data_IF_903237393487
#
_entry.id   IF_903237393487
#
_cell.length_a   1.000
_cell.length_b   1.000
_cell.length_c   1.000
_cell.angle_alpha   90.00
_cell.angle_beta   90.00
_cell.angle_gamma   90.00
#
_symmetry.space_group_name_H-M   'P 1'
#
loop_
_entity.id
_entity.type
_entity.pdbx_description
1 polymer ?
#
# COMPACT_ATOMS: atom_id res chain seq x y z
N UNK A 1 -7.38 0.31 0.14
CA UNK A 1 -6.15 0.97 0.53
C UNK A 1 -6.08 2.54 0.53
N UNK A 2 -6.29 3.30 1.42
CA UNK A 2 -6.31 4.94 1.08
C UNK A 2 -4.83 5.51 1.34
N UNK A 3 -4.23 6.13 0.13
CA UNK A 3 -2.90 7.18 0.24
C UNK A 3 -3.12 8.49 1.34
N UNK A 4 -1.98 8.53 1.83
CA UNK A 4 -1.71 9.59 2.78
C UNK A 4 -0.48 10.23 2.37
N UNK A 5 -0.42 11.89 2.29
CA UNK A 5 0.43 12.29 1.86
C UNK A 5 1.04 12.59 3.35
N UNK A 6 2.54 12.73 3.94
CA UNK A 6 2.79 12.99 4.97
C UNK A 6 3.30 14.61 4.92
N UNK A 7 2.68 15.48 5.81
CA UNK A 7 2.39 16.85 5.45
C UNK A 7 3.68 17.69 6.45
N UNK A 8 4.29 16.90 6.93
CA UNK A 8 5.72 17.53 7.64
C UNK A 8 6.39 17.65 7.14
N UNK A 9 7.11 16.63 6.12
CA UNK A 9 8.20 16.74 5.37
C UNK A 9 8.32 16.61 4.42
N UNK A 10 7.20 16.32 3.45
CA UNK A 10 7.23 16.55 2.40
C UNK A 10 7.12 17.92 1.92
N UNK A 11 8.14 18.86 0.81
CA UNK A 11 8.15 19.81 -0.38
C UNK A 11 6.78 19.54 -1.36
N UNK A 12 5.90 20.24 -1.49
CA UNK A 12 4.47 19.99 -2.68
C UNK A 12 5.30 19.58 -3.67
N UNK A 13 6.37 20.75 -4.06
CA UNK A 13 7.04 21.10 -5.61
C UNK A 13 7.06 19.37 -6.04
N UNK A 14 7.92 18.59 -5.17
CA UNK A 14 7.38 16.45 -6.20
C UNK A 14 6.79 16.63 -6.68
N UNK A 15 5.43 17.09 -6.43
CA UNK A 15 4.54 16.53 -7.28
C UNK A 15 4.64 16.65 -8.65
N UNK A 16 5.91 17.96 -8.73
CA UNK A 16 5.64 18.43 -10.39
C UNK A 16 6.29 17.43 -11.01
N UNK A 17 7.23 16.44 -10.69
CA UNK A 17 7.68 14.95 -11.43
C UNK A 17 6.73 14.40 -11.92
N UNK A 18 7.34 13.98 -12.99
CA UNK A 18 6.22 12.76 -13.80
C UNK A 18 6.54 11.55 -12.88
N UNK A 19 5.08 10.66 -13.08
CA UNK A 19 4.74 9.14 -12.31
C UNK A 19 6.04 8.89 -12.13
N UNK A 20 6.51 8.33 -13.29
CA UNK A 20 7.92 7.53 -13.51
C UNK A 20 9.20 7.96 -12.65
N UNK A 21 9.31 9.53 -12.61
CA UNK A 21 10.38 9.72 -11.64
C UNK A 21 9.98 9.78 -10.45
N UNK A 22 8.65 9.91 -10.16
CA UNK A 22 8.17 9.83 -8.46
C UNK A 22 8.36 8.25 -8.47
N UNK A 23 7.77 7.39 -8.97
CA UNK A 23 8.21 5.80 -8.79
C UNK A 23 9.55 5.37 -8.86
N UNK A 24 10.53 6.30 -9.27
CA UNK A 24 12.16 6.03 -9.00
C UNK A 24 12.28 6.56 -7.46
N UNK A 25 11.86 7.98 -7.28
CA UNK A 25 12.65 8.88 -6.08
C UNK A 25 11.98 7.66 -4.60
N UNK A 26 10.64 7.58 -5.19
CA UNK A 26 9.95 7.08 -3.75
C UNK A 26 10.19 5.61 -3.24
N UNK A 27 10.31 4.44 -4.30
CA UNK A 27 10.65 3.06 -4.13
C UNK A 27 11.83 2.48 -4.62
N UNK A 28 12.66 3.03 -5.32
CA UNK A 28 14.04 2.71 -5.58
C UNK A 28 14.45 2.89 -4.30
N UNK A 29 14.92 1.58 -3.37
CA UNK A 29 16.15 1.94 -2.32
C UNK A 29 17.09 2.82 -1.79
N UNK A 30 16.69 3.48 -0.92
CA UNK A 30 18.30 3.93 -0.34
C UNK A 30 20.01 4.16 -1.11
N UNK A 31 20.23 2.89 -1.90
CA UNK A 31 21.63 2.97 -2.52
C UNK A 31 21.77 3.88 -3.51
N UNK A 32 20.44 3.87 -3.91
CA UNK A 32 20.78 4.84 -5.27
C UNK A 32 20.29 6.78 -4.60
N UNK A 33 20.48 6.99 -3.64
CA UNK A 33 20.22 8.53 -3.27
C UNK A 33 20.82 8.64 -1.87
N UNK A 34 21.66 8.99 -2.87
CA UNK A 34 23.47 9.61 -1.96
C UNK A 34 23.13 10.89 -1.16
N UNK A 35 23.17 11.24 -0.02
CA UNK A 35 23.01 11.74 1.02
C UNK A 35 22.45 12.96 0.90
N UNK A 36 21.87 13.43 1.35
CA UNK A 36 21.49 14.82 1.74
C UNK A 36 19.93 15.27 0.61
N UNK A 37 19.14 14.13 -0.02
CA UNK A 37 17.52 14.51 -0.68
C UNK A 37 16.60 14.13 0.51
N UNK A 38 15.79 15.24 0.56
CA UNK A 38 14.70 14.91 1.29
C UNK A 38 13.77 13.89 0.69
N UNK A 39 13.90 12.82 0.75
CA UNK A 39 12.74 11.78 -0.15
C UNK A 39 11.19 12.31 0.43
N UNK A 40 10.55 12.19 -0.29
CA UNK A 40 9.19 12.44 -0.63
C UNK A 40 8.51 11.18 0.09
N UNK A 41 8.13 10.88 1.31
CA UNK A 41 7.51 10.10 2.17
C UNK A 41 5.89 10.08 1.69
N UNK A 42 5.56 9.30 0.32
CA UNK A 42 4.00 8.64 0.58
C UNK A 42 3.76 7.47 1.52
N UNK A 43 3.04 7.52 1.92
CA UNK A 43 2.74 6.63 3.46
C UNK A 43 1.33 6.12 2.83
N UNK A 44 1.12 4.57 2.52
CA UNK A 44 -0.18 3.69 2.20
C UNK A 44 -0.18 3.42 4.34
N UNK A 45 -2.04 4.12 4.04
CA UNK A 45 -2.77 3.58 5.49
C UNK A 45 -3.69 2.15 4.84
N UNK A 46 -3.03 1.20 5.35
CA UNK A 46 -3.90 0.19 5.80
C UNK A 46 -5.15 -0.11 6.68
N UNK A 47 -6.02 0.28 5.99
CA UNK A 47 -7.97 0.76 7.09
C UNK A 47 -7.91 -0.88 7.70
N UNK A 48 -7.45 -2.00 6.98
CA UNK A 48 -8.06 -3.43 7.82
C UNK A 48 -6.46 -3.64 8.78
N UNK A 49 -5.32 -2.93 8.80
CA UNK A 49 -4.63 -3.09 9.50
C UNK A 49 -4.56 -1.99 11.21
N UNK A 50 -5.80 -1.62 11.78
CA UNK A 50 -6.33 -1.04 12.18
C UNK A 50 -5.61 -0.24 12.53
N UNK A 51 -5.12 1.19 11.68
CA UNK A 51 -4.76 2.79 12.13
C UNK A 51 -5.02 3.32 12.84
N UNK A 52 -3.82 3.96 13.88
CA UNK A 52 -4.15 5.10 14.78
C UNK A 52 -4.15 6.29 13.75
N UNK A 53 -5.13 6.96 13.31
CA UNK A 53 -5.37 7.78 13.26
C UNK A 53 -6.77 9.27 14.09
N UNK A 54 -5.99 10.38 14.23
CA UNK A 54 -6.87 11.26 14.85
C UNK A 54 -6.52 12.59 13.50
N UNK A 55 -7.91 13.07 14.16
CA UNK A 55 -8.37 15.00 13.93
C UNK A 55 -7.65 15.74 14.38
N UNK A 56 -7.10 16.53 12.81
CA UNK A 56 -6.37 17.69 12.75
C UNK A 56 -6.14 18.35 14.42
N UNK A 57 -7.46 18.50 15.06
CA UNK A 57 -7.71 19.34 15.97
C UNK A 57 -6.84 18.83 17.41
N UNK A 58 -6.71 17.41 17.10
CA UNK A 58 -6.24 16.74 18.74
C UNK A 58 -4.96 17.41 18.53
N UNK A 59 -3.71 17.76 17.66
CA UNK A 59 -2.82 18.70 17.47
C UNK A 59 -2.50 19.84 17.79
N UNK A 60 -3.19 20.00 19.20
CA UNK A 60 -2.57 21.41 19.92
C UNK A 60 -1.21 21.82 19.39
N UNK A 61 -1.55 23.09 20.16
CA UNK A 61 0.11 23.76 19.98
C UNK A 61 1.22 23.16 20.76
N UNK A 62 0.60 22.82 21.95
CA UNK A 62 1.68 22.02 23.20
C UNK A 62 1.94 20.65 22.87
N UNK A 63 1.38 19.54 21.95
CA UNK A 63 1.76 18.49 21.41
C UNK A 63 2.36 18.54 20.63
N UNK A 64 2.05 19.72 19.69
CA UNK A 64 2.93 20.10 18.48
C UNK A 64 4.30 20.57 18.71
N UNK A 65 4.40 20.70 19.96
CA UNK A 65 5.50 21.24 20.26
C UNK A 65 6.50 20.31 20.81
N UNK A 66 5.61 19.73 21.58
CA UNK A 66 6.24 18.56 22.24
C UNK A 66 7.07 17.15 21.26
N UNK A 67 6.55 17.46 20.40
CA UNK A 67 6.58 16.88 19.41
C UNK A 67 7.86 16.52 18.42
N UNK A 68 8.15 18.31 18.18
CA UNK A 68 8.61 18.97 17.44
C UNK A 68 8.06 19.08 15.90
N UNK A 69 6.91 19.30 16.05
CA UNK A 69 6.14 19.20 14.31
C UNK A 69 5.82 20.95 14.31
N UNK A 70 6.16 21.10 13.35
CA UNK A 70 5.87 22.67 12.66
C UNK A 70 4.33 22.27 12.19
N UNK A 71 3.27 22.94 12.90
CA UNK A 71 1.73 22.94 12.07
C UNK A 71 1.57 24.28 11.30
N UNK A 72 2.17 25.49 11.49
CA UNK A 72 2.14 26.50 10.13
C UNK A 72 3.03 25.95 8.70
N UNK A 73 4.20 24.87 8.92
CA UNK A 73 4.91 24.18 7.58
C UNK A 73 3.49 23.28 6.95
N UNK A 74 2.80 22.32 8.04
CA UNK A 74 2.06 21.33 7.53
C UNK A 74 0.60 21.74 7.07
N UNK A 75 0.18 23.14 7.69
CA UNK A 75 -0.82 24.09 6.59
C UNK A 75 -0.47 24.47 5.72
N UNK A 76 0.78 25.06 5.50
CA UNK A 76 1.37 25.42 4.27
C UNK A 76 1.08 24.25 2.69
N UNK A 77 2.26 23.23 3.31
CA UNK A 77 1.86 21.73 2.97
C UNK A 77 0.11 21.69 2.02
N UNK A 78 -0.30 21.29 3.09
CA UNK A 78 -1.84 21.06 2.79
C UNK A 78 -2.05 22.15 1.74
N UNK A 79 -1.93 23.02 1.64
CA UNK A 79 -2.93 23.93 1.06
C UNK A 79 -2.32 23.87 -0.32
N UNK A 80 -1.02 24.01 -0.05
CA UNK A 80 -0.58 23.83 -1.60
C UNK A 80 -0.87 22.20 -2.10
N UNK A 81 -0.90 21.27 -1.69
CA UNK A 81 -1.08 20.35 -2.56
C UNK A 81 -2.62 19.88 -2.69
N UNK A 82 -3.28 20.50 -1.80
CA UNK A 82 -4.79 20.55 -2.36
C UNK A 82 -5.25 21.38 -4.00
N UNK A 83 -4.39 21.93 -4.50
CA UNK A 83 -4.25 23.31 -5.16
C UNK A 83 -3.84 22.18 -6.57
N UNK A 84 -3.20 21.26 -6.37
CA UNK A 84 -1.67 20.57 -7.29
C UNK A 84 -2.90 19.12 -8.45
N UNK A 85 -4.23 18.64 -7.84
CA UNK A 85 -5.10 17.72 -8.71
C UNK A 85 -4.62 16.23 -8.67
N UNK A 86 -3.85 16.10 -7.47
CA UNK A 86 -2.41 14.53 -7.22
C UNK A 86 -3.71 13.34 -7.50
N UNK A 87 -4.60 13.36 -7.44
CA UNK A 87 -5.69 12.18 -7.85
C UNK A 87 -4.63 11.39 -8.83
N UNK A 88 -4.91 11.71 -9.50
CA UNK A 88 -4.46 10.93 -11.34
C UNK A 88 -3.54 10.40 -11.35
N UNK A 89 -2.46 11.15 -11.00
CA UNK A 89 -0.59 10.90 -11.04
C UNK A 89 -0.84 10.23 -9.79
N UNK A 90 -1.18 10.47 -8.36
CA UNK A 90 -0.91 8.73 -7.84
C UNK A 90 -1.54 7.91 -7.63
N UNK A 91 -2.81 7.53 -8.13
CA UNK A 91 -3.58 6.45 -8.94
C UNK A 91 -2.44 6.02 -9.80
N UNK A 92 -1.75 6.27 -11.47
CA UNK A 92 -0.72 5.89 -11.97
C UNK A 92 0.13 5.42 -11.22
N UNK A 93 1.43 5.80 -10.45
CA UNK A 93 2.30 5.98 -9.62
C UNK A 93 2.03 4.31 -8.96
N UNK A 94 0.70 4.37 -8.28
CA UNK A 94 0.59 3.17 -7.12
C UNK A 94 0.08 1.99 -8.14
N UNK A 95 -1.08 2.45 -9.49
CA UNK A 95 -1.26 0.98 -10.46
C UNK A 95 0.24 0.53 -10.81
N UNK A 96 0.93 1.10 -11.22
CA UNK A 96 2.35 0.71 -12.28
C UNK A 96 3.58 -0.40 -11.11
N UNK A 97 2.80 -0.69 -9.94
CA UNK A 97 3.30 -1.58 -9.40
C UNK A 97 3.32 -2.99 -9.84
N UNK A 98 4.09 -3.34 -10.50
CA UNK A 98 4.11 -5.05 -10.81
C UNK A 98 4.94 -5.70 -9.79
N UNK A 99 4.35 -7.15 -8.80
CA UNK A 99 5.10 -7.57 -8.51
C UNK A 99 5.06 -9.17 -9.23
N UNK A 100 6.50 -9.22 -9.51
CA UNK A 100 6.50 -10.64 -10.04
C UNK A 100 6.01 -11.85 -8.96
N UNK A 101 5.69 -12.53 -9.95
CA UNK A 101 4.74 -13.75 -9.24
C UNK A 101 5.96 -14.87 -8.23
N UNK A 102 5.49 -15.25 -7.19
CA UNK A 102 6.39 -15.86 -6.31
C UNK A 102 6.71 -17.74 -6.91
N UNK A 103 7.69 -18.58 -7.38
CA UNK A 103 7.51 -19.64 -7.42
C UNK A 103 6.99 -20.66 -6.38
N UNK A 104 6.64 -20.02 -5.15
CA UNK A 104 6.43 -21.42 -4.52
C UNK A 104 4.88 -21.02 -3.55
N UNK A 105 4.17 -21.48 -4.22
CA UNK A 105 2.88 -22.05 -3.37
C UNK A 105 2.55 -21.21 -2.59
N UNK A 106 3.13 -21.66 -1.48
CA UNK A 106 3.35 -20.78 0.19
C UNK A 106 3.81 -19.37 -0.06
N UNK A 107 4.18 -19.03 -0.78
CA UNK A 107 4.49 -17.42 -1.30
C UNK A 107 3.31 -16.75 -2.01
N UNK A 108 2.40 -17.30 -2.66
CA UNK A 108 1.17 -16.57 -3.27
C UNK A 108 -0.08 -16.40 -2.86
N UNK A 109 0.10 -16.64 -1.18
CA UNK A 109 -0.83 -16.16 -0.76
C UNK A 109 -1.85 -14.60 -1.23
N UNK A 110 -0.51 -13.54 -1.65
CA UNK A 110 -1.23 -12.39 -1.71
C UNK A 110 -1.98 -12.47 -3.08
N UNK A 111 -1.57 -13.20 -3.95
CA UNK A 111 -1.97 -13.46 -5.29
C UNK A 111 -3.24 -13.41 -6.23
N UNK A 112 -3.99 -13.46 -5.09
CA UNK A 112 -5.34 -13.45 -5.39
C UNK A 112 -6.26 -14.35 -3.99
N UNK A 113 -7.72 -14.23 -4.39
CA UNK A 113 -8.59 -14.83 -3.28
C UNK A 113 -9.00 -16.00 -3.90
N UNK A 114 -9.41 -17.24 -3.38
CA UNK A 114 -10.01 -18.14 -3.82
C UNK A 114 -11.75 -18.05 -3.98
N UNK A 115 -12.21 -18.07 -5.25
CA UNK A 115 -13.45 -18.36 -5.27
C UNK A 115 -14.09 -18.82 -4.43
N UNK A 116 -15.00 -18.62 -4.24
CA UNK A 116 -16.35 -18.40 -3.17
C UNK A 116 -16.80 -19.89 -3.78
N UNK A 117 -16.97 -19.98 -5.04
CA UNK A 117 -17.33 -22.03 -5.63
C UNK A 117 -15.81 -22.83 -4.46
N UNK A 118 -15.16 -22.58 -4.33
CA UNK A 118 -14.22 -23.56 -3.59
C UNK A 118 -14.22 -23.68 -2.28
N UNK A 119 -14.96 -22.59 -1.93
CA UNK A 119 -14.54 -22.79 -0.38
C UNK A 119 -15.72 -24.01 0.28
N UNK A 120 -16.59 -24.49 0.14
CA UNK A 120 -17.20 -25.76 0.30
C UNK A 120 -15.86 -26.84 0.08
N UNK A 121 -15.39 -26.84 -0.37
CA UNK A 121 -14.64 -27.74 -1.28
C UNK A 121 -13.30 -28.17 0.10
N UNK A 122 -13.01 -26.79 0.65
CA UNK A 122 -11.86 -26.61 1.19
C UNK A 122 -12.37 -27.12 2.71
N UNK A 123 -13.75 -26.84 3.21
CA UNK A 123 -14.27 -26.72 4.43
C UNK A 123 -14.71 -28.42 4.34
N UNK A 124 -14.66 -29.31 3.30
CA UNK A 124 -14.97 -30.23 3.28
C UNK A 124 -13.82 -31.74 3.59
N UNK A 125 -12.50 -31.13 2.98
CA UNK A 125 -11.12 -31.72 2.84
C UNK A 125 -10.73 -31.23 4.55
N UNK A 126 -11.01 -30.51 5.24
CA UNK A 126 -10.72 -29.71 6.45
C UNK A 126 -11.68 -30.55 7.44
N UNK A 127 -12.53 -31.33 7.08
CA UNK A 127 -13.19 -31.96 7.80
C UNK A 127 -13.57 -33.49 7.87
N UNK A 128 -12.75 -34.03 6.52
CA UNK A 128 -12.01 -35.59 6.31
C UNK A 128 -10.88 -35.53 7.11
N UNK A 129 -9.78 -34.69 7.01
CA UNK A 129 -8.63 -34.51 7.59
C UNK A 129 -8.42 -35.59 8.82
N UNK A 130 -9.27 -36.15 9.61
CA UNK A 130 -8.79 -37.00 10.59
C UNK A 130 -8.87 -38.46 9.62
N UNK A 131 -9.36 -38.61 8.92
CA UNK A 131 -9.95 -40.04 7.68
C UNK A 131 -9.11 -40.35 6.51
N UNK A 132 -7.81 -39.32 6.57
CA UNK A 132 -7.28 -39.60 5.10
C UNK A 132 -6.17 -40.98 5.34
N UNK A 133 -6.67 -41.87 4.92
CA UNK A 133 -5.94 -43.19 4.60
C UNK A 133 -6.47 -43.18 2.55
N UNK A 134 -6.79 -42.18 2.15
CA UNK A 134 -7.16 -43.05 0.47
C UNK A 134 -7.19 -41.34 0.05
N UNK A 135 -6.58 -41.16 -1.55
CA UNK A 135 -6.56 -40.11 -2.15
C UNK A 135 -8.11 -39.88 -2.62
N UNK A 136 -8.91 -38.59 -2.13
CA UNK A 136 -10.04 -38.09 -2.76
C UNK A 136 -9.77 -37.41 -3.63
N UNK A 137 -10.22 -37.49 -4.87
CA UNK A 137 -9.98 -37.13 -5.88
C UNK A 137 -11.34 -35.29 -5.88
N UNK A 138 -9.91 -34.41 -5.61
CA UNK A 138 -10.48 -33.16 -5.50
C UNK A 138 -10.41 -32.20 -6.63
N UNK A 139 -11.40 -31.31 -7.15
CA UNK A 139 -11.67 -31.03 -8.42
C UNK A 139 -11.73 -29.02 -8.20
N UNK A 140 -10.55 -28.12 -8.15
CA UNK A 140 -10.87 -27.36 -7.92
C UNK A 140 -11.58 -26.88 -9.41
N UNK A 141 -11.96 -25.09 -9.03
CA UNK A 141 -12.21 -24.70 -10.48
C UNK A 141 -11.52 -23.83 -10.47
N UNK A 142 -10.31 -23.70 -11.17
CA UNK A 142 -8.95 -23.14 -12.14
C UNK A 142 -9.55 -22.21 -12.57
N UNK A 143 -9.98 -20.58 -12.27
CA UNK A 143 -9.94 -20.01 -13.14
C UNK A 143 -8.46 -19.24 -13.73
N UNK A 144 -7.73 -20.03 -14.95
CA UNK A 144 -6.78 -19.27 -15.50
C UNK A 144 -6.54 -17.89 -15.85
N UNK A 145 -6.43 -17.21 -14.96
CA UNK A 145 -6.26 -15.56 -15.13
C UNK A 145 -5.39 -15.83 -16.13
N UNK A 146 -5.24 -15.88 -17.91
CA UNK A 146 -4.43 -15.59 -18.70
C UNK A 146 -3.85 -14.15 -18.63
N UNK A 147 -3.23 -13.63 -17.73
CA UNK A 147 -2.13 -12.02 -18.03
C UNK A 147 -1.18 -12.69 -18.97
N UNK A 148 -1.41 -12.25 -20.30
CA UNK A 148 -0.64 -11.45 -21.51
C UNK A 148 -0.62 -10.11 -21.36
#
# INVERSE_FOLDING_TARGET
MRLSVQISLVDPSIFNHTAKELYHEIFMGNEALKENTDVPSLLTVHLNRCPIVATPKLGDSKIAQKLNINLDKCRANWHALKTMGLKSQLHRLYLGKEYPRKNFVEQQLYDGFAPNSDKPILEAIRSDAENFIAPANVFFLIHVTNNL
#
